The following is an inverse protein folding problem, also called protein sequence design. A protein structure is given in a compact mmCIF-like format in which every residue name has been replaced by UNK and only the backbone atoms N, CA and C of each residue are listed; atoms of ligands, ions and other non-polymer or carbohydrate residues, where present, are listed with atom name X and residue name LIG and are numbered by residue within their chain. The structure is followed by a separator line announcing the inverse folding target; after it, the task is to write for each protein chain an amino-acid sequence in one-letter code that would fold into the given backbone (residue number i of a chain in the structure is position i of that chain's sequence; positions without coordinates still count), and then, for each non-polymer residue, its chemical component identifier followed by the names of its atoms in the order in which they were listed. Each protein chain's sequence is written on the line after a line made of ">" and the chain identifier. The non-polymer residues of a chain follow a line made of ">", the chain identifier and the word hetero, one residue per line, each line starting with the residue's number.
data_IF_302711454483
#
_entry.id   IF_302711454483
#
_cell.length_a   1.000
_cell.length_b   1.000
_cell.length_c   1.000
_cell.angle_alpha   90.00
_cell.angle_beta   90.00
_cell.angle_gamma   90.00
#
_symmetry.space_group_name_H-M   'P 1'
#
loop_
_entity.id
_entity.type
_entity.pdbx_description
1 polymer ?
#
# COMPACT_ATOMS: atom_id res chain seq x y z
N UNK A 1 -7.71 -13.55 8.06
CA UNK A 1 -6.16 -13.86 7.59
C UNK A 1 -5.16 -12.84 8.23
N UNK A 2 -3.99 -13.20 8.57
CA UNK A 2 -3.10 -12.25 8.49
C UNK A 2 -1.73 -12.06 8.04
N UNK A 3 -1.02 -11.39 7.12
CA UNK A 3 -0.10 -11.23 6.02
C UNK A 3 0.91 -10.51 6.73
N UNK A 4 2.44 -10.87 6.70
CA UNK A 4 3.56 -10.07 6.86
C UNK A 4 4.45 -9.52 5.89
N UNK A 5 4.35 -8.39 5.50
CA UNK A 5 5.14 -7.63 4.14
C UNK A 5 6.69 -7.60 4.63
N UNK A 6 7.74 -8.50 3.67
CA UNK A 6 8.65 -8.24 3.36
C UNK A 6 9.14 -6.96 3.12
N UNK A 7 10.38 -6.85 4.05
CA UNK A 7 11.16 -5.73 3.93
C UNK A 7 11.47 -5.47 1.87
N UNK A 8 11.56 -3.90 2.03
CA UNK A 8 12.15 -3.84 0.68
C UNK A 8 13.34 -4.50 -0.43
N UNK A 9 14.90 -4.60 0.84
CA UNK A 9 15.87 -5.42 0.80
C UNK A 9 15.80 -6.67 1.00
N UNK A 10 15.32 -7.49 2.15
CA UNK A 10 14.95 -8.98 2.00
C UNK A 10 13.71 -9.50 2.33
N UNK A 11 14.14 -10.70 2.00
CA UNK A 11 13.11 -11.95 1.96
C UNK A 11 12.06 -12.35 3.11
N UNK A 12 12.59 -11.74 4.46
CA UNK A 12 12.22 -11.62 5.69
C UNK A 12 11.07 -10.56 5.64
N UNK A 13 10.09 -11.05 6.30
CA UNK A 13 8.92 -10.23 7.17
C UNK A 13 9.13 -8.93 8.15
N UNK A 14 8.91 -8.03 7.93
CA UNK A 14 9.00 -7.09 9.13
C UNK A 14 7.74 -7.69 9.73
N UNK A 15 8.17 -7.69 11.06
CA UNK A 15 7.62 -8.06 12.03
C UNK A 15 6.78 -6.72 12.52
N UNK A 16 6.77 -5.48 12.20
CA UNK A 16 6.23 -4.87 12.29
C UNK A 16 5.45 -3.95 11.28
N UNK A 17 5.32 -4.72 9.41
CA UNK A 17 4.77 -4.83 8.76
C UNK A 17 3.88 -5.49 8.22
N UNK A 18 2.17 -5.53 8.65
CA UNK A 18 1.44 -5.98 8.23
C UNK A 18 -0.21 -5.56 7.87
N UNK A 19 -0.36 -6.79 7.07
CA UNK A 19 -2.23 -6.25 7.09
C UNK A 19 -2.76 -7.79 7.64
N UNK A 20 -4.04 -7.78 8.23
CA UNK A 20 -4.99 -8.67 8.29
C UNK A 20 -6.33 -8.76 8.42
N UNK A 21 -7.23 -9.14 7.65
CA UNK A 21 -8.88 -9.04 8.01
C UNK A 21 -9.42 -9.88 9.40
N UNK A 22 -10.05 -8.54 9.57
CA UNK A 22 -10.68 -8.41 11.09
C UNK A 22 -11.88 -10.12 10.85
N UNK A 23 -12.12 -10.93 11.90
CA UNK A 23 -12.87 -11.69 11.84
C UNK A 23 -14.43 -11.10 12.13
N UNK A 24 -15.44 -11.91 11.56
CA UNK A 24 -16.41 -11.32 10.99
C UNK A 24 -17.33 -9.62 10.71
N UNK A 25 -15.66 -8.93 9.87
CA UNK A 25 -16.28 -7.79 9.71
C UNK A 25 -15.54 -8.04 8.11
N UNK A 26 -16.31 -6.93 7.36
CA UNK A 26 -15.41 -6.49 5.82
C UNK A 26 -14.56 -5.56 6.23
N UNK A 27 -13.76 -5.90 7.00
CA UNK A 27 -12.35 -4.35 7.64
C UNK A 27 -11.15 -5.22 7.60
N UNK A 28 -10.10 -4.55 7.59
CA UNK A 28 -8.68 -5.18 7.21
C UNK A 28 -8.10 -3.83 8.23
N UNK A 29 -7.19 -4.58 8.99
CA UNK A 29 -6.48 -3.77 10.07
C UNK A 29 -4.61 -3.48 9.15
N UNK A 30 -4.26 -2.68 9.28
CA UNK A 30 -2.73 -2.27 8.76
C UNK A 30 -2.59 -1.58 9.29
N UNK A 31 -0.58 -2.21 9.38
CA UNK A 31 0.42 -1.62 10.36
C UNK A 31 1.60 -1.48 9.50
N UNK A 32 2.29 -0.39 9.36
CA UNK A 32 3.35 0.23 9.33
C UNK A 32 3.21 0.18 7.17
N UNK A 33 2.60 -0.05 7.13
CA UNK A 33 1.77 -0.23 5.01
C UNK A 33 1.72 1.31 4.96
N UNK A 34 1.81 1.37 3.18
CA UNK A 34 2.46 2.57 3.27
C UNK A 34 0.93 3.23 2.66
N UNK A 35 -0.30 2.66 2.38
CA UNK A 35 -1.93 3.08 2.73
C UNK A 35 -2.27 4.26 3.78
N UNK A 36 -1.39 3.81 5.15
CA UNK A 36 -1.31 4.66 6.22
C UNK A 36 -0.24 5.83 6.28
N UNK A 37 0.15 5.99 5.26
CA UNK A 37 1.29 7.39 4.99
C UNK A 37 0.32 8.50 4.63
N UNK A 38 0.47 9.42 5.67
CA UNK A 38 -0.63 11.12 5.32
C UNK A 38 -0.79 11.65 3.98
N UNK A 39 0.61 11.28 3.28
CA UNK A 39 1.12 11.91 2.14
C UNK A 39 0.91 11.04 0.82
N UNK A 40 0.56 9.82 1.15
CA UNK A 40 0.34 9.12 0.06
C UNK A 40 -1.32 9.87 -0.53
N UNK A 41 -1.07 9.75 -2.64
CA UNK A 41 -2.02 10.05 -3.12
C UNK A 41 -3.05 8.65 -3.10
N UNK A 42 -4.54 9.37 -3.32
CA UNK A 42 -5.69 8.61 -3.24
C UNK A 42 -5.95 7.30 -4.12
N UNK A 43 -4.83 7.58 -5.03
CA UNK A 43 -4.67 6.21 -6.36
C UNK A 43 -4.13 4.91 -5.74
N UNK A 44 -2.88 5.49 -4.61
CA UNK A 44 -2.09 4.34 -4.49
C UNK A 44 -2.82 3.43 -3.35
N UNK A 45 -3.44 4.06 -2.22
CA UNK A 45 -4.41 3.81 -1.38
C UNK A 45 -5.35 3.01 -1.67
N UNK A 46 -5.89 3.61 -2.65
CA UNK A 46 -6.51 2.74 -3.20
C UNK A 46 -6.27 1.47 -3.80
N UNK A 47 -5.76 1.40 -4.91
CA UNK A 47 -4.74 0.68 -5.41
C UNK A 47 -4.14 -0.37 -4.45
N UNK A 48 -3.38 -0.27 -3.62
CA UNK A 48 -3.29 -1.07 -2.36
C UNK A 48 -4.38 -1.71 -1.32
N UNK A 49 -5.60 -0.85 -1.07
CA UNK A 49 -6.79 -1.76 -0.77
C UNK A 49 -7.15 -3.02 -1.60
N UNK A 50 -7.07 -2.57 -3.05
CA UNK A 50 -7.71 -3.62 -3.90
C UNK A 50 -7.33 -4.46 -3.61
N UNK A 51 -5.58 -4.68 -3.96
CA UNK A 51 -4.76 -5.51 -4.18
C UNK A 51 -4.58 -6.55 -2.84
N UNK A 52 -4.86 -5.90 -1.69
CA UNK A 52 -4.86 -6.85 0.04
C UNK A 52 -6.40 -7.25 -0.21
N UNK A 53 -7.77 -7.57 -0.57
CA UNK A 53 -8.60 -7.49 -0.91
C UNK A 53 -8.44 -8.72 -1.63
N UNK A 54 -8.03 -8.56 -3.11
CA UNK A 54 -7.65 -9.83 -3.70
C UNK A 54 -6.21 -10.70 -2.99
N UNK A 55 -5.93 -10.59 -2.39
CA UNK A 55 -4.63 -11.69 -1.07
C UNK A 55 -5.65 -12.48 -0.55
N UNK A 56 -6.94 -11.65 -0.14
CA UNK A 56 -7.61 -12.68 1.08
C UNK A 56 -8.98 -13.33 0.05
N UNK A 57 -9.63 -12.72 -1.24
CA UNK A 57 -10.42 -13.64 -1.97
C UNK A 57 -9.93 -14.35 -2.92
N UNK A 58 -8.65 -14.00 -3.99
CA UNK A 58 -8.56 -15.43 -4.35
C UNK A 58 -7.27 -16.00 -3.70
N UNK A 59 -6.79 -15.48 -2.99
CA UNK A 59 -5.64 -16.72 -2.35
C UNK A 59 -4.48 -17.43 -3.87
N UNK A 60 -4.43 -16.59 -5.00
CA UNK A 60 -4.00 -17.00 -6.11
C UNK A 60 -2.63 -15.76 -6.13
N UNK A 61 -1.30 -15.25 -6.02
CA UNK A 61 -0.21 -14.47 -6.66
C UNK A 61 -0.56 -13.88 -8.29
N UNK A 62 -0.83 -15.22 -8.92
CA UNK A 62 -1.15 -14.33 -10.48
C UNK A 62 -2.46 -13.62 -10.33
N UNK A 63 -2.88 -13.75 -10.07
CA UNK A 63 -4.62 -12.43 -9.76
C UNK A 63 -4.79 -11.67 -9.43
N UNK A 64 -3.42 -11.55 -7.91
CA UNK A 64 -3.29 -10.24 -7.76
C UNK A 64 -2.37 -9.35 -8.29
N UNK A 65 -1.20 -10.22 -8.98
CA UNK A 65 0.26 -9.67 -9.96
C UNK A 65 -0.98 -9.27 -11.15
N UNK A 66 -1.85 -9.79 -11.56
CA UNK A 66 -2.97 -9.05 -12.84
C UNK A 66 -3.56 -8.10 -12.27
N UNK A 67 -3.71 -7.90 -11.02
CA UNK A 67 -5.10 -6.73 -10.98
C UNK A 67 -3.89 -5.29 -10.59
N UNK A 68 -2.87 -5.83 -10.35
CA UNK A 68 -1.88 -4.94 -10.01
C UNK A 68 -0.69 -4.12 -11.51
N UNK A 69 -0.83 -5.12 -12.51
CA UNK A 69 -0.42 -4.66 -13.85
C UNK A 69 -1.67 -3.99 -14.45
N UNK A 70 -2.92 -3.99 -14.37
CA UNK A 70 -4.05 -3.32 -14.65
C UNK A 70 -4.22 -1.88 -13.64
N UNK A 71 -3.35 -1.82 -12.40
CA UNK A 71 -3.30 -0.52 -11.73
C UNK A 71 -1.93 0.23 -12.59
N UNK A 72 -1.26 -0.44 -12.99
CA UNK A 72 -0.02 0.07 -13.48
C UNK A 72 0.02 0.57 -14.67
N UNK A 73 -0.86 -0.38 -15.65
CA UNK A 73 -1.10 0.18 -16.97
C UNK A 73 -2.14 1.37 -17.36
N UNK A 74 -2.68 1.60 -16.03
CA UNK A 74 -3.73 2.91 -16.16
C UNK A 74 -2.79 4.30 -15.78
N UNK A 75 -2.20 4.22 -14.98
CA UNK A 75 -0.55 5.14 -14.82
C UNK A 75 -0.36 5.28 -15.52
N UNK A 76 0.73 4.15 -16.50
CA UNK A 76 1.11 4.48 -17.70
C UNK A 76 0.62 5.11 -18.91
N UNK A 77 -0.42 4.91 -19.33
CA UNK A 77 -1.38 5.50 -19.99
C UNK A 77 -1.97 6.91 -19.55
N UNK A 78 -1.30 7.37 -18.70
CA UNK A 78 -2.18 8.44 -18.09
C UNK A 78 -3.80 8.75 -17.83
N UNK A 79 -4.11 7.52 -17.70
CA UNK A 79 -5.40 7.12 -17.82
C UNK A 79 -6.06 7.43 -15.87
N UNK A 80 -5.28 8.30 -15.39
CA UNK A 80 -5.74 8.47 -13.84
C UNK A 80 -6.27 9.84 -13.89
N UNK A 81 -6.74 10.68 -12.90
CA UNK A 81 -7.36 11.78 -12.34
C UNK A 81 -5.98 12.24 -11.71
N UNK A 82 -5.51 13.49 -12.06
CA UNK A 82 -4.15 14.06 -11.69
C UNK A 82 -4.51 14.26 -10.06
N UNK A 83 -5.68 14.69 -9.99
CA UNK A 83 -6.28 14.92 -8.72
C UNK A 83 -5.75 13.50 -7.74
N UNK A 84 -5.93 12.42 -8.30
CA UNK A 84 -5.80 11.21 -8.02
C UNK A 84 -4.79 10.99 -7.34
N UNK A 85 -3.88 11.75 -7.98
CA UNK A 85 -1.84 11.64 -7.90
C UNK A 85 -1.35 12.48 -6.93
N UNK A 86 -2.52 13.93 -6.67
CA UNK A 86 -1.95 15.08 -5.76
C UNK A 86 -1.65 14.14 -4.65
N UNK A 87 -0.05 14.62 -4.20
CA UNK A 87 0.42 14.34 -2.48
C UNK A 87 0.57 15.42 -2.32
N UNK A 88 -0.16 15.76 -0.85
CA UNK A 88 0.20 17.06 0.40
C UNK A 88 1.34 16.90 1.17
N UNK A 89 2.56 17.44 1.45
CA UNK A 89 3.05 17.28 1.65
C UNK A 89 2.59 18.35 3.47
N UNK A 90 2.03 18.03 4.45
CA UNK A 90 2.43 18.83 5.46
C UNK A 90 3.37 19.14 6.07
N UNK A 91 3.94 20.47 6.16
CA UNK A 91 5.30 21.18 6.64
C UNK A 91 5.56 20.25 8.18
N UNK A 92 4.90 20.00 8.87
CA UNK A 92 5.11 20.08 10.28
C UNK A 92 5.08 18.49 10.95
N UNK A 93 4.41 18.05 10.31
CA UNK A 93 4.40 15.96 11.03
C UNK A 93 5.46 15.24 10.41
N UNK A 94 5.38 14.99 8.76
CA UNK A 94 5.48 13.96 7.69
C UNK A 94 7.52 14.18 8.08
N UNK A 95 7.60 15.24 7.97
CA UNK A 95 9.44 16.17 7.95
C UNK A 95 10.18 15.24 9.33
N UNK A 96 9.60 14.58 9.96
CA UNK A 96 10.09 14.24 11.26
C UNK A 96 10.96 13.09 11.05
N UNK A 97 10.65 12.40 9.62
CA UNK A 97 11.25 11.20 9.39
C UNK A 97 12.35 10.99 8.51
N UNK A 98 12.59 12.02 7.76
CA UNK A 98 13.10 11.71 6.62
C UNK A 98 14.76 13.09 7.21
N UNK A 99 14.90 13.16 8.77
CA UNK A 99 16.43 13.57 9.38
C UNK A 99 17.02 12.31 9.81
N UNK A 100 17.14 11.13 9.76
CA UNK A 100 17.91 10.44 9.99
C UNK A 100 18.70 9.24 8.83
N UNK A 101 19.66 9.38 8.88
CA UNK A 101 20.61 8.73 7.52
C UNK A 101 20.57 9.24 6.12
N UNK A 102 21.95 10.73 6.29
CA UNK A 102 22.56 10.67 5.45
C UNK A 102 24.16 11.11 5.83
N UNK A 103 25.22 10.00 5.50
CA UNK A 103 26.41 10.61 6.74
C UNK A 103 27.09 12.06 6.10
#
# INVERSE_FOLDING_TARGET
>A
MIAFVPLRDSDAGALTKYFGKVAGEDEYKYRAIECRQCSLPSYIDDAQKALIRGVDEYRDPEAVCEELRSWVDRLERGAVDLNELVTTIGSLKCCQRSRQSFP
#
